data_IF_895648010468
#
_entry.id   IF_895648010468
#
_cell.length_a   1.000
_cell.length_b   1.000
_cell.length_c   1.000
_cell.angle_alpha   90.00
_cell.angle_beta   90.00
_cell.angle_gamma   90.00
#
_symmetry.space_group_name_H-M   'P 1'
#
loop_
_entity.id
_entity.type
_entity.pdbx_description
1 polymer ?
2 non-polymer ?
3 non-polymer ?
4 water ?
#
# COMPACT_ATOMS: atom_id res chain seq x y z
N UNK A 5 24.30 -17.02 -26.60
CA UNK A 5 23.64 -18.31 -26.66
C UNK A 5 23.71 -19.00 -25.31
N UNK A 6 24.64 -18.57 -24.48
CA UNK A 6 24.77 -19.10 -23.13
C UNK A 6 24.09 -18.14 -22.16
N UNK A 7 23.51 -17.08 -22.72
CA UNK A 7 22.73 -16.14 -21.94
C UNK A 7 21.39 -16.73 -21.57
N UNK A 8 20.78 -17.44 -22.52
CA UNK A 8 19.48 -18.06 -22.32
C UNK A 8 19.51 -19.02 -21.14
N UNK A 9 20.54 -19.87 -21.09
CA UNK A 9 20.72 -20.78 -19.97
C UNK A 9 21.00 -20.01 -18.70
N UNK A 10 21.73 -18.90 -18.83
CA UNK A 10 22.08 -18.06 -17.70
C UNK A 10 20.88 -17.25 -17.22
N UNK A 11 20.10 -16.73 -18.16
CA UNK A 11 18.90 -15.97 -17.83
C UNK A 11 17.80 -16.86 -17.28
N UNK A 12 17.73 -18.10 -17.78
CA UNK A 12 16.72 -19.04 -17.30
C UNK A 12 16.95 -19.34 -15.83
N UNK A 13 18.19 -19.63 -15.49
CA UNK A 13 18.55 -19.97 -14.11
C UNK A 13 18.24 -18.80 -13.18
N UNK A 14 18.57 -17.59 -13.64
CA UNK A 14 18.28 -16.38 -12.88
C UNK A 14 16.78 -16.21 -12.66
N UNK A 15 16.00 -16.35 -13.74
CA UNK A 15 14.56 -16.21 -13.63
C UNK A 15 13.99 -17.30 -12.74
N UNK A 16 14.49 -18.52 -12.89
CA UNK A 16 14.05 -19.64 -12.06
C UNK A 16 14.31 -19.36 -10.57
N UNK A 17 15.52 -18.92 -10.26
CA UNK A 17 15.88 -18.65 -8.86
C UNK A 17 15.03 -17.54 -8.25
N UNK A 18 14.73 -16.53 -9.05
CA UNK A 18 13.87 -15.44 -8.62
C UNK A 18 12.47 -15.95 -8.32
N UNK A 19 11.94 -16.78 -9.22
CA UNK A 19 10.65 -17.43 -9.00
C UNK A 19 10.65 -18.22 -7.69
N UNK A 20 11.77 -18.88 -7.40
CA UNK A 20 11.89 -19.66 -6.18
C UNK A 20 11.79 -18.79 -4.94
N UNK A 21 12.57 -17.70 -4.90
CA UNK A 21 12.56 -16.83 -3.73
C UNK A 21 11.22 -16.12 -3.58
N UNK A 22 10.63 -15.69 -4.70
CA UNK A 22 9.32 -15.08 -4.63
C UNK A 22 8.27 -16.11 -4.21
N UNK A 23 8.44 -17.35 -4.67
CA UNK A 23 7.54 -18.43 -4.30
C UNK A 23 7.55 -18.67 -2.80
N UNK A 24 8.75 -18.68 -2.22
CA UNK A 24 8.89 -18.94 -0.79
C UNK A 24 8.28 -17.81 0.05
N UNK A 25 8.67 -16.56 -0.25
CA UNK A 25 8.09 -15.40 0.41
C UNK A 25 6.57 -15.38 0.30
N UNK A 26 6.06 -15.75 -0.87
CA UNK A 26 4.63 -15.77 -1.10
C UNK A 26 3.93 -16.87 -0.31
N UNK A 27 4.48 -18.08 -0.38
CA UNK A 27 3.93 -19.24 0.35
C UNK A 27 3.82 -18.97 1.85
N UNK A 28 4.76 -18.20 2.39
CA UNK A 28 4.85 -18.00 3.83
C UNK A 28 4.16 -16.73 4.30
N UNK A 29 3.45 -16.07 3.40
CA UNK A 29 2.67 -14.89 3.75
C UNK A 29 3.51 -13.64 3.97
N UNK A 30 4.78 -13.71 3.58
CA UNK A 30 5.68 -12.56 3.75
C UNK A 30 5.31 -11.41 2.83
N UNK A 31 4.64 -11.72 1.73
CA UNK A 31 4.23 -10.70 0.79
C UNK A 31 3.08 -11.17 -0.09
N UNK A 32 2.45 -10.19 -0.74
CA UNK A 32 1.42 -10.44 -1.74
C UNK A 32 1.80 -9.86 -3.10
N UNK A 33 1.59 -10.65 -4.14
CA UNK A 33 1.92 -10.22 -5.49
C UNK A 33 0.65 -9.97 -6.30
N UNK A 34 0.52 -8.76 -6.84
CA UNK A 34 -0.62 -8.39 -7.67
C UNK A 34 -0.10 -7.71 -8.93
N UNK A 35 -0.09 -8.43 -10.05
CA UNK A 35 0.52 -7.93 -11.26
C UNK A 35 2.00 -7.73 -11.02
N UNK A 36 2.50 -6.51 -11.27
CA UNK A 36 3.91 -6.22 -11.09
C UNK A 36 4.22 -5.66 -9.70
N UNK A 37 3.19 -5.54 -8.88
CA UNK A 37 3.34 -4.91 -7.57
C UNK A 37 3.41 -5.96 -6.45
N UNK A 38 4.36 -5.77 -5.54
CA UNK A 38 4.46 -6.61 -4.35
C UNK A 38 4.08 -5.80 -3.11
N UNK A 39 3.14 -6.32 -2.31
CA UNK A 39 2.77 -5.68 -1.05
C UNK A 39 3.35 -6.45 0.12
N UNK A 40 3.76 -5.74 1.16
CA UNK A 40 4.28 -6.38 2.36
C UNK A 40 4.16 -5.44 3.56
N UNK A 41 4.11 -6.01 4.75
CA UNK A 41 4.06 -5.22 5.98
C UNK A 41 5.06 -5.75 7.00
N UNK A 42 5.52 -4.89 7.89
CA UNK A 42 6.37 -5.35 8.99
C UNK A 42 5.55 -5.55 10.26
N UNK A 43 4.24 -5.38 10.13
CA UNK A 43 3.32 -5.63 11.24
C UNK A 43 3.17 -4.48 12.22
N UNK A 44 3.95 -3.41 12.02
CA UNK A 44 3.95 -2.31 12.97
C UNK A 44 2.85 -1.26 12.75
N UNK A 45 2.36 -0.69 13.85
CA UNK A 45 1.41 0.41 13.79
C UNK A 45 2.08 1.73 14.17
N UNK A 46 2.25 2.59 13.17
CA UNK A 46 2.91 3.88 13.35
C UNK A 46 2.23 4.95 12.49
N UNK A 47 2.61 6.21 12.68
CA UNK A 47 1.99 7.29 11.92
C UNK A 47 2.42 7.36 10.46
N UNK A 48 1.72 8.20 9.71
CA UNK A 48 1.92 8.34 8.27
C UNK A 48 3.38 8.61 7.89
N UNK A 49 3.99 9.60 8.54
CA UNK A 49 5.39 9.93 8.26
C UNK A 49 6.34 8.77 8.54
N UNK A 50 6.11 8.03 9.62
CA UNK A 50 6.97 6.91 9.97
C UNK A 50 6.86 5.78 8.95
N UNK A 51 5.63 5.49 8.54
CA UNK A 51 5.38 4.48 7.50
C UNK A 51 6.16 4.80 6.23
N UNK A 52 6.07 6.05 5.79
CA UNK A 52 6.76 6.49 4.58
C UNK A 52 8.26 6.20 4.66
N UNK A 53 8.85 6.53 5.79
CA UNK A 53 10.28 6.33 5.99
C UNK A 53 10.63 4.84 6.04
N UNK A 54 9.76 4.05 6.66
CA UNK A 54 10.02 2.62 6.76
C UNK A 54 10.06 1.97 5.39
N UNK A 55 9.07 2.32 4.58
CA UNK A 55 8.98 1.81 3.21
C UNK A 55 10.15 2.27 2.34
N UNK A 56 10.49 3.54 2.45
CA UNK A 56 11.58 4.12 1.67
C UNK A 56 12.91 3.46 2.04
N UNK A 57 13.11 3.20 3.33
CA UNK A 57 14.34 2.55 3.78
C UNK A 57 14.48 1.16 3.16
N UNK A 58 13.36 0.48 2.98
CA UNK A 58 13.36 -0.87 2.41
C UNK A 58 13.45 -0.85 0.88
N UNK A 59 13.43 0.35 0.30
CA UNK A 59 13.55 0.49 -1.15
C UNK A 59 12.21 0.52 -1.86
N UNK A 60 11.13 0.65 -1.08
CA UNK A 60 9.79 0.71 -1.65
C UNK A 60 9.07 2.01 -1.35
N UNK A 61 7.74 1.94 -1.33
CA UNK A 61 6.90 3.09 -1.01
C UNK A 61 5.67 2.66 -0.25
N UNK A 62 5.11 3.56 0.54
CA UNK A 62 3.86 3.30 1.23
C UNK A 62 2.80 2.88 0.20
N UNK A 63 2.06 1.83 0.51
CA UNK A 63 1.20 1.21 -0.49
C UNK A 63 0.08 2.15 -0.93
N UNK A 64 -0.28 2.06 -2.20
CA UNK A 64 -1.47 2.76 -2.67
C UNK A 64 -2.12 1.93 -3.77
N UNK A 65 -3.42 1.63 -3.60
CA UNK A 65 -4.10 0.79 -4.59
C UNK A 65 -4.59 1.63 -5.76
N UNK A 66 -4.39 1.14 -6.98
CA UNK A 66 -4.85 1.85 -8.17
C UNK A 66 -5.84 1.01 -8.96
N UNK A 67 -6.16 -0.18 -8.44
CA UNK A 67 -7.14 -1.07 -9.07
C UNK A 67 -7.89 -1.80 -7.96
N UNK A 68 -9.08 -2.33 -8.26
CA UNK A 68 -9.82 -3.09 -7.24
C UNK A 68 -9.02 -4.27 -6.70
N UNK A 69 -8.23 -4.92 -7.55
CA UNK A 69 -7.49 -6.09 -7.12
C UNK A 69 -6.39 -5.73 -6.14
N UNK A 70 -5.67 -4.64 -6.43
CA UNK A 70 -4.68 -4.11 -5.51
C UNK A 70 -5.35 -3.67 -4.21
N UNK A 71 -6.53 -3.05 -4.33
CA UNK A 71 -7.26 -2.61 -3.15
C UNK A 71 -7.61 -3.78 -2.25
N UNK A 72 -8.03 -4.88 -2.88
CA UNK A 72 -8.42 -6.07 -2.13
C UNK A 72 -7.23 -6.73 -1.44
N UNK A 73 -6.06 -6.67 -2.08
CA UNK A 73 -4.86 -7.23 -1.51
C UNK A 73 -4.51 -6.50 -0.22
N UNK A 74 -4.40 -5.18 -0.31
CA UNK A 74 -4.13 -4.35 0.85
C UNK A 74 -5.17 -4.58 1.94
N UNK A 75 -6.45 -4.64 1.54
CA UNK A 75 -7.54 -4.92 2.48
C UNK A 75 -7.33 -6.24 3.23
N UNK A 76 -6.86 -7.26 2.51
CA UNK A 76 -6.64 -8.56 3.14
C UNK A 76 -5.56 -8.48 4.22
N UNK A 77 -4.53 -7.69 3.97
CA UNK A 77 -3.47 -7.50 4.97
C UNK A 77 -4.04 -6.72 6.16
N UNK A 78 -4.87 -5.73 5.86
CA UNK A 78 -5.55 -4.95 6.88
C UNK A 78 -6.38 -5.84 7.82
N UNK A 79 -7.18 -6.73 7.27
CA UNK A 79 -8.01 -7.59 8.12
C UNK A 79 -7.20 -8.70 8.79
N UNK A 80 -6.10 -9.11 8.15
CA UNK A 80 -5.20 -10.11 8.72
C UNK A 80 -4.55 -9.62 10.00
N UNK A 81 -4.20 -8.35 10.04
CA UNK A 81 -3.57 -7.74 11.21
C UNK A 81 -4.58 -6.97 12.06
N UNK A 82 -5.84 -7.01 11.63
CA UNK A 82 -6.93 -6.31 12.32
C UNK A 82 -6.62 -4.85 12.62
N UNK A 83 -6.14 -4.15 11.60
CA UNK A 83 -5.78 -2.74 11.76
C UNK A 83 -6.05 -1.96 10.48
N UNK A 84 -6.36 -0.68 10.62
CA UNK A 84 -6.55 0.16 9.44
C UNK A 84 -5.18 0.52 8.87
N UNK A 85 -5.15 0.92 7.61
CA UNK A 85 -3.91 1.09 6.88
C UNK A 85 -3.84 2.49 6.29
N UNK A 86 -2.73 3.19 6.49
CA UNK A 86 -2.52 4.46 5.81
C UNK A 86 -2.14 4.21 4.34
N UNK A 87 -2.77 4.94 3.43
CA UNK A 87 -2.49 4.76 2.00
C UNK A 87 -1.61 5.88 1.46
N UNK A 88 -0.89 5.60 0.37
CA UNK A 88 0.00 6.56 -0.23
C UNK A 88 -0.71 7.66 -1.01
N UNK A 89 -1.54 8.43 -0.32
CA UNK A 89 -2.21 9.56 -0.95
C UNK A 89 -2.56 10.62 0.09
N UNK A 90 -2.52 11.88 -0.33
CA UNK A 90 -2.83 13.00 0.56
C UNK A 90 -3.57 14.11 -0.18
N UNK A 91 -4.17 15.02 0.57
CA UNK A 91 -4.74 16.23 -0.01
C UNK A 91 -4.39 17.46 0.83
N UNK A 92 -3.11 17.58 1.17
CA UNK A 92 -2.63 18.68 2.02
C UNK A 92 -2.74 20.05 1.35
N UNK A 93 -2.70 20.09 0.02
CA UNK A 93 -2.76 21.36 -0.70
C UNK A 93 -4.16 21.98 -0.62
N UNK A 94 -5.05 21.53 -1.48
CA UNK A 94 -6.45 21.94 -1.42
C UNK A 94 -7.31 20.76 -1.01
N UNK A 95 -8.30 21.01 -0.16
CA UNK A 95 -9.15 19.93 0.37
C UNK A 95 -10.09 19.39 -0.69
N UNK A 96 -10.23 18.08 -0.75
CA UNK A 96 -11.13 17.45 -1.70
C UNK A 96 -10.42 16.61 -2.74
N UNK A 97 -9.47 17.21 -3.44
CA UNK A 97 -8.74 16.50 -4.48
C UNK A 97 -7.47 15.87 -3.90
N UNK A 98 -7.44 14.54 -3.91
CA UNK A 98 -6.32 13.81 -3.35
C UNK A 98 -5.29 13.50 -4.42
N UNK A 99 -4.04 13.38 -4.01
CA UNK A 99 -2.96 13.12 -4.95
C UNK A 99 -2.08 12.00 -4.44
N UNK A 100 -1.50 11.26 -5.38
CA UNK A 100 -0.45 10.31 -5.05
C UNK A 100 0.77 11.11 -4.63
N UNK A 101 1.76 10.45 -4.05
CA UNK A 101 2.89 11.18 -3.49
C UNK A 101 3.81 11.79 -4.56
N UNK A 102 3.66 11.33 -5.80
CA UNK A 102 4.40 11.91 -6.92
C UNK A 102 3.74 13.19 -7.44
N UNK A 103 2.51 13.44 -6.99
CA UNK A 103 1.79 14.63 -7.39
C UNK A 103 0.58 14.37 -8.27
N UNK A 104 0.57 13.22 -8.93
CA UNK A 104 -0.52 12.88 -9.85
C UNK A 104 -1.88 12.77 -9.14
N UNK A 105 -2.93 13.17 -9.85
CA UNK A 105 -4.27 13.14 -9.30
C UNK A 105 -4.75 11.71 -9.12
N UNK A 106 -5.42 11.45 -8.01
CA UNK A 106 -5.92 10.12 -7.68
C UNK A 106 -6.97 9.69 -8.70
N UNK A 107 -6.87 8.47 -9.22
CA UNK A 107 -7.86 8.02 -10.19
C UNK A 107 -8.85 7.04 -9.57
N UNK A 108 -8.41 5.80 -9.35
CA UNK A 108 -9.24 4.83 -8.65
C UNK A 108 -9.46 5.26 -7.21
N UNK A 109 -10.72 5.22 -6.77
CA UNK A 109 -11.04 5.47 -5.37
C UNK A 109 -11.97 4.39 -4.85
N UNK A 110 -12.10 4.29 -3.54
CA UNK A 110 -13.02 3.33 -2.93
C UNK A 110 -13.53 3.86 -1.60
N UNK A 111 -14.01 5.10 -1.62
CA UNK A 111 -14.47 5.75 -0.41
C UNK A 111 -15.63 5.00 0.21
N UNK A 112 -15.60 4.86 1.54
CA UNK A 112 -16.77 4.44 2.27
C UNK A 112 -17.83 5.52 2.04
N UNK A 113 -19.11 5.13 1.90
CA UNK A 113 -20.16 6.11 1.55
C UNK A 113 -20.17 7.34 2.47
N UNK A 114 -20.21 8.53 1.86
CA UNK A 114 -20.19 9.78 2.60
C UNK A 114 -18.80 10.38 2.66
N UNK A 115 -17.77 9.54 2.52
CA UNK A 115 -16.39 10.02 2.56
C UNK A 115 -15.95 10.48 1.17
N UNK A 116 -15.02 11.44 1.10
CA UNK A 116 -14.36 12.11 2.23
C UNK A 116 -15.26 13.21 2.84
N UNK A 117 -15.20 13.35 4.16
CA UNK A 117 -15.98 14.36 4.87
C UNK A 117 -15.46 14.46 6.29
N UNK A 118 -16.16 15.25 7.10
CA UNK A 118 -15.82 15.39 8.51
C UNK A 118 -14.92 16.59 8.72
N UNK A 119 -14.07 16.84 7.73
CA UNK A 119 -13.06 17.89 7.79
C UNK A 119 -12.87 18.40 6.35
N UNK A 120 -12.20 19.54 6.15
CA UNK A 120 -11.53 20.31 7.18
C UNK A 120 -10.04 20.02 7.14
N UNK A 121 -9.48 19.63 8.29
CA UNK A 121 -8.05 19.30 8.35
C UNK A 121 -7.83 17.79 8.47
N UNK A 122 -8.17 17.07 7.42
CA UNK A 122 -7.87 15.64 7.31
C UNK A 122 -7.16 15.36 5.99
N UNK A 123 -5.84 15.30 6.04
CA UNK A 123 -5.01 15.29 4.85
C UNK A 123 -4.66 13.88 4.37
N UNK A 124 -4.83 12.90 5.24
CA UNK A 124 -4.45 11.53 4.91
C UNK A 124 -5.64 10.64 4.58
N UNK A 125 -5.35 9.43 4.16
CA UNK A 125 -6.39 8.46 3.84
C UNK A 125 -6.08 7.15 4.52
N UNK A 126 -7.08 6.60 5.21
CA UNK A 126 -6.93 5.29 5.81
C UNK A 126 -7.87 4.30 5.14
N UNK A 127 -7.44 3.04 5.11
CA UNK A 127 -8.28 1.96 4.63
C UNK A 127 -8.84 1.16 5.80
N UNK A 128 -10.16 1.02 5.82
CA UNK A 128 -10.84 0.14 6.77
C UNK A 128 -10.55 -1.31 6.40
N UNK A 129 -10.90 -2.23 7.29
CA UNK A 129 -10.64 -3.66 7.08
C UNK A 129 -11.49 -4.27 5.96
N UNK A 130 -12.58 -3.59 5.59
CA UNK A 130 -13.37 -4.05 4.45
C UNK A 130 -12.84 -3.49 3.12
N UNK A 131 -11.81 -2.65 3.20
CA UNK A 131 -11.18 -2.11 2.00
C UNK A 131 -11.64 -0.72 1.60
N UNK A 132 -12.73 -0.24 2.19
CA UNK A 132 -13.19 1.11 1.89
C UNK A 132 -12.32 2.16 2.56
N UNK A 133 -12.39 3.39 2.08
CA UNK A 133 -11.47 4.43 2.51
C UNK A 133 -12.15 5.48 3.37
N UNK A 134 -11.35 6.13 4.20
CA UNK A 134 -11.78 7.25 5.00
C UNK A 134 -10.67 8.28 5.06
N UNK A 135 -11.00 9.55 4.85
CA UNK A 135 -10.00 10.59 5.07
C UNK A 135 -9.87 10.84 6.56
N UNK A 136 -8.63 11.07 7.00
CA UNK A 136 -8.30 11.07 8.41
C UNK A 136 -7.05 11.93 8.63
N UNK A 137 -6.80 12.35 9.87
CA UNK A 137 -5.55 13.00 10.20
C UNK A 137 -4.39 12.04 10.03
N UNK A 138 -3.18 12.57 9.96
CA UNK A 138 -2.01 11.77 9.59
C UNK A 138 -1.17 11.30 10.77
N UNK A 139 -1.67 11.48 11.99
CA UNK A 139 -0.88 11.21 13.19
C UNK A 139 -1.33 9.97 13.98
N UNK A 140 -2.30 9.24 13.44
CA UNK A 140 -2.80 8.03 14.09
C UNK A 140 -1.82 6.87 13.89
N UNK A 141 -1.95 5.83 14.69
CA UNK A 141 -1.13 4.64 14.55
C UNK A 141 -1.84 3.66 13.64
N UNK A 142 -1.24 3.38 12.49
CA UNK A 142 -1.85 2.53 11.48
C UNK A 142 -0.86 1.51 10.96
N UNK A 143 -1.37 0.39 10.45
CA UNK A 143 -0.54 -0.66 9.89
C UNK A 143 0.31 -0.13 8.73
N UNK A 144 1.61 -0.36 8.82
CA UNK A 144 2.53 0.02 7.74
C UNK A 144 2.52 -1.03 6.65
N UNK A 145 1.96 -0.69 5.50
CA UNK A 145 1.98 -1.58 4.35
C UNK A 145 2.74 -0.92 3.20
N UNK A 146 3.71 -1.62 2.63
CA UNK A 146 4.56 -1.05 1.59
C UNK A 146 4.34 -1.75 0.26
N UNK A 147 4.60 -1.03 -0.82
CA UNK A 147 4.59 -1.61 -2.15
C UNK A 147 5.98 -1.52 -2.77
N UNK A 148 6.35 -2.56 -3.51
CA UNK A 148 7.66 -2.63 -4.14
C UNK A 148 7.44 -2.97 -5.60
X LIG B 1 -14.63 10.16 9.50
X LIG B 1 -15.76 10.03 10.49
X LIG B 1 -15.24 9.30 11.71
X LIG B 1 -14.22 10.14 12.44
X LIG B 1 -13.09 10.64 11.55
X LIG B 1 -13.37 10.79 10.06
X LIG B 1 -15.10 10.94 8.43
X LIG B 1 -16.31 11.29 10.83
X LIG B 1 -16.30 8.89 12.55
X LIG B 1 -13.71 9.39 13.51
X LIG B 1 -12.67 11.89 12.07
X LIG B 1 -12.27 10.37 9.29
X LIG C 1 -13.40 11.34 7.14
X LIG D 1 -9.71 16.33 3.77
#
# INVERSE_FOLDING_TARGET
>A
AYLDEELQTELYEIKHQILQTMGVLSLQGSMLSVGDKVFSTNGQSVNFDTIKEMCTRAGGNIAVPRTPEENEAIASIAKKYNNYVYLGMIDDQTEGDFHYLDGASVSYTNWYPGEPRGQGKEDCVEMYTDGTWNDRGCLQYRLAVCEF
>B hetero
1 INS C1 C2 C3 C4 C5 C6 O1 O2 O3 O4 O5 O6
>C hetero
1 CA CA
>D hetero
1 CA CA
#
